data_IF_560239847022
#
_entry.id   IF_560239847022
#
_cell.length_a   1.000
_cell.length_b   1.000
_cell.length_c   1.000
_cell.angle_alpha   90.00
_cell.angle_beta   90.00
_cell.angle_gamma   90.00
#
_symmetry.space_group_name_H-M   'P 1'
#
loop_
_entity.id
_entity.type
_entity.pdbx_description
1 polymer ?
#
# COMPACT_ATOMS: atom_id res chain seq x y z
N UNK A 1 12.15 5.28 -50.86
CA UNK A 1 13.23 5.80 -49.17
C UNK A 1 14.37 4.87 -49.46
N UNK A 2 15.61 5.45 -49.02
CA UNK A 2 16.79 4.64 -48.92
C UNK A 2 16.49 3.79 -47.96
N UNK A 3 17.22 2.51 -48.21
CA UNK A 3 17.22 1.58 -47.28
C UNK A 3 17.40 1.48 -45.85
N UNK A 4 18.22 2.35 -45.56
CA UNK A 4 18.63 2.34 -44.55
C UNK A 4 17.72 3.28 -43.26
N UNK A 5 16.66 4.69 -44.09
CA UNK A 5 15.52 5.59 -43.68
C UNK A 5 14.68 4.05 -43.54
N UNK A 6 14.35 3.09 -44.01
CA UNK A 6 13.37 1.93 -43.70
C UNK A 6 13.94 1.55 -42.88
N UNK A 7 14.86 0.81 -42.17
CA UNK A 7 15.56 0.21 -41.50
C UNK A 7 15.75 0.76 -40.00
N UNK A 8 15.68 2.08 -39.83
CA UNK A 8 15.53 3.08 -38.86
C UNK A 8 14.01 3.20 -38.06
N UNK A 9 13.21 3.06 -39.49
CA UNK A 9 11.57 3.41 -39.27
C UNK A 9 11.23 2.24 -38.52
N UNK A 10 11.73 0.89 -38.74
CA UNK A 10 11.38 -0.39 -38.63
C UNK A 10 11.85 -0.01 -37.09
N UNK A 11 13.04 -0.07 -36.66
CA UNK A 11 13.78 -0.30 -35.50
C UNK A 11 12.83 0.90 -34.34
N UNK A 12 12.65 2.13 -35.05
CA UNK A 12 12.18 2.93 -34.09
C UNK A 12 10.70 2.82 -33.51
N UNK A 13 9.77 2.21 -34.61
CA UNK A 13 8.64 1.58 -34.28
C UNK A 13 8.41 0.00 -33.50
N UNK A 14 9.64 -0.47 -33.70
CA UNK A 14 9.69 -1.78 -32.51
C UNK A 14 9.76 -1.03 -31.21
N UNK A 15 10.95 -0.02 -31.07
CA UNK A 15 11.22 0.35 -29.69
C UNK A 15 10.06 1.16 -29.11
N UNK A 16 9.50 2.33 -29.74
CA UNK A 16 7.49 2.43 -29.59
C UNK A 16 6.69 1.66 -29.28
N UNK A 17 6.51 0.57 -29.60
CA UNK A 17 5.50 -0.87 -29.48
C UNK A 17 5.99 -1.31 -28.46
N UNK A 18 6.88 -1.29 -27.91
CA UNK A 18 7.53 -1.85 -26.72
C UNK A 18 7.39 -0.83 -25.66
N UNK A 19 7.87 0.36 -25.69
CA UNK A 19 7.36 1.51 -24.71
C UNK A 19 6.05 1.42 -24.48
N UNK A 20 5.20 1.34 -25.39
CA UNK A 20 3.59 1.84 -25.88
C UNK A 20 3.23 0.74 -24.51
N UNK A 21 3.25 -0.61 -25.25
CA UNK A 21 2.88 -1.62 -24.20
C UNK A 21 3.36 -1.79 -22.66
N UNK A 22 4.54 -1.21 -22.58
CA UNK A 22 4.81 -0.90 -20.86
C UNK A 22 4.17 -0.26 -20.13
N UNK A 23 4.15 0.95 -20.84
CA UNK A 23 2.82 2.17 -20.20
C UNK A 23 1.74 1.61 -19.89
N UNK A 24 0.94 0.86 -21.26
CA UNK A 24 -0.07 0.36 -20.82
C UNK A 24 -0.03 -0.75 -19.79
N UNK A 25 0.74 -1.31 -19.72
CA UNK A 25 0.97 -2.30 -18.22
C UNK A 25 0.78 -1.70 -16.96
N UNK A 26 1.98 -0.56 -17.44
CA UNK A 26 1.44 0.34 -16.04
C UNK A 26 0.65 0.95 -15.65
N UNK A 27 -0.38 1.40 -16.63
CA UNK A 27 -1.79 2.04 -16.30
C UNK A 27 -2.35 0.82 -15.89
N UNK A 28 -2.54 -0.22 -16.37
CA UNK A 28 -3.66 -1.56 -16.03
C UNK A 28 -3.14 -1.46 -14.55
N UNK A 29 -1.62 -2.24 -13.99
CA UNK A 29 -1.85 -2.45 -12.75
C UNK A 29 -1.83 -1.15 -11.82
N UNK A 30 -2.02 0.02 -12.16
CA UNK A 30 -2.59 0.87 -11.32
C UNK A 30 -4.06 1.30 -11.70
N UNK A 31 -4.79 0.98 -12.69
CA UNK A 31 -5.91 1.37 -13.03
C UNK A 31 -6.64 0.96 -11.52
N UNK A 32 -7.31 2.50 -11.09
CA UNK A 32 -8.12 2.39 -9.69
C UNK A 32 -9.54 2.06 -10.19
N UNK A 33 -10.13 1.99 -11.57
CA UNK A 33 -11.64 1.46 -11.51
C UNK A 33 -11.61 0.05 -11.27
N UNK A 34 -10.65 -0.82 -11.45
CA UNK A 34 -10.83 -2.32 -11.38
C UNK A 34 -11.03 -2.46 -9.97
N UNK A 35 -11.86 -3.20 -9.55
CA UNK A 35 -12.22 -3.99 -8.04
C UNK A 35 -12.92 -2.40 -7.31
N UNK A 36 -12.96 -1.13 -8.28
CA UNK A 36 -13.72 -0.02 -6.94
C UNK A 36 -14.98 -0.62 -6.31
N UNK A 37 -15.18 -1.80 -6.89
CA UNK A 37 -16.92 -1.74 -5.92
C UNK A 37 -16.17 -2.72 -4.57
N UNK A 38 -16.00 -3.83 -4.70
CA UNK A 38 -14.85 -4.43 -3.63
C UNK A 38 -14.51 -3.47 -2.83
N UNK A 39 -13.74 -2.44 -3.04
CA UNK A 39 -12.69 -1.40 -2.12
C UNK A 39 -13.73 -0.66 -1.34
N UNK A 40 -14.55 -0.04 -2.12
CA UNK A 40 -15.71 0.44 -1.21
C UNK A 40 -16.83 -0.18 -0.72
N UNK A 41 -17.15 -1.50 -0.80
CA UNK A 41 -17.83 -2.33 -0.01
C UNK A 41 -16.82 -2.95 1.41
N UNK A 42 -15.98 -3.44 0.99
CA UNK A 42 -14.99 -3.64 2.19
C UNK A 42 -14.60 -2.28 3.01
N UNK A 43 -14.31 -1.57 2.53
CA UNK A 43 -13.90 -0.24 3.17
C UNK A 43 -15.07 0.42 3.73
N UNK A 44 -16.60 0.14 3.37
CA UNK A 44 -17.20 0.70 4.30
C UNK A 44 -17.29 -0.06 5.53
N UNK A 45 -17.84 -2.05 5.20
CA UNK A 45 -17.92 -2.68 6.29
C UNK A 45 -16.73 -2.79 7.49
N UNK A 46 -15.51 -2.57 6.87
CA UNK A 46 -13.96 -2.48 7.54
C UNK A 46 -14.45 -0.87 8.32
N UNK A 47 -14.35 -0.05 7.84
CA UNK A 47 -14.40 1.13 8.28
C UNK A 47 -15.52 1.41 9.17
N UNK A 48 -16.85 1.27 9.15
CA UNK A 48 -17.77 1.41 9.59
C UNK A 48 -17.71 0.24 11.35
N UNK A 49 -17.04 -0.72 10.83
CA UNK A 49 -16.97 -1.64 12.07
C UNK A 49 -16.01 -0.92 13.05
N UNK A 50 -14.83 -0.35 12.25
CA UNK A 50 -14.12 0.16 13.66
C UNK A 50 -13.91 2.06 13.66
N UNK A 51 -14.77 2.13 13.50
CA UNK A 51 -15.86 3.57 13.92
C UNK A 51 -16.42 3.29 14.84
N UNK A 52 -17.37 1.94 14.82
CA UNK A 52 -18.27 1.78 15.88
C UNK A 52 -17.94 1.23 17.20
N UNK A 53 -16.87 0.37 16.63
CA UNK A 53 -15.80 -0.64 17.90
C UNK A 53 -15.88 0.08 19.09
N UNK A 54 -15.02 0.76 19.17
CA UNK A 54 -14.21 1.85 20.27
C UNK A 54 -15.60 2.31 21.25
N UNK A 55 -16.65 3.32 20.31
CA UNK A 55 -17.84 3.61 20.94
C UNK A 55 -18.72 2.37 21.47
N UNK A 56 -18.97 1.27 21.01
CA UNK A 56 -19.88 -0.13 21.32
C UNK A 56 -18.60 -0.90 22.14
N UNK A 57 -17.81 -0.77 22.14
CA UNK A 57 -16.50 -1.79 23.16
C UNK A 57 -16.36 -1.01 24.56
N UNK A 58 -16.37 0.29 24.83
CA UNK A 58 -16.36 1.17 25.98
C UNK A 58 -17.14 1.63 26.72
N UNK A 59 -18.00 2.55 25.72
CA UNK A 59 -19.67 3.04 25.73
C UNK A 59 -20.55 2.11 26.48
N UNK A 60 -20.81 1.05 26.02
CA UNK A 60 -22.09 -0.34 25.97
C UNK A 60 -21.95 -1.12 26.06
N UNK A 61 -20.82 -1.99 25.94
CA UNK A 61 -20.45 -3.14 26.67
C UNK A 61 -20.16 -3.09 28.14
N UNK A 62 -19.49 -2.13 28.79
CA UNK A 62 -19.31 -1.81 30.29
C UNK A 62 -20.83 -1.81 31.09
N UNK A 63 -21.37 -1.31 30.51
CA UNK A 63 -22.85 -0.98 31.37
C UNK A 63 -23.68 -2.53 30.85
N UNK A 64 -23.63 -3.05 30.05
CA UNK A 64 -24.20 -4.18 29.78
C UNK A 64 -23.60 -5.25 30.41
N UNK A 65 -22.22 -5.70 30.57
CA UNK A 65 -21.50 -6.72 31.23
C UNK A 65 -20.86 -6.79 32.46
N UNK A 66 -20.83 -5.33 32.76
CA UNK A 66 -20.25 -5.31 34.09
C UNK A 66 -18.28 -5.19 34.12
N UNK A 67 -17.91 -5.96 33.21
CA UNK A 67 -16.54 -5.82 32.51
C UNK A 67 -15.95 -4.17 32.41
N UNK A 68 -14.61 -4.26 33.01
CA UNK A 68 -14.06 -2.68 33.07
C UNK A 68 -13.20 -3.25 32.34
N UNK A 69 -12.76 -3.15 31.08
CA UNK A 69 -11.95 -3.75 29.98
C UNK A 69 -10.38 -3.02 29.34
N UNK A 70 -10.22 -1.96 30.07
CA UNK A 70 -9.27 -1.38 29.88
C UNK A 70 -7.92 -1.88 29.89
N UNK A 71 -7.47 -3.04 29.41
CA UNK A 71 -6.26 -3.89 29.33
C UNK A 71 -5.46 -4.48 28.22
N UNK A 72 -4.18 -4.42 28.57
CA UNK A 72 -3.23 -5.18 26.92
C UNK A 72 -3.83 -6.10 26.18
N UNK A 73 -4.06 -7.16 27.10
CA UNK A 73 -4.75 -8.18 26.76
C UNK A 73 -6.56 -8.07 25.41
N UNK A 74 -6.93 -6.94 26.22
CA UNK A 74 -8.52 -6.79 25.30
C UNK A 74 -7.84 -5.66 24.39
N UNK A 75 -6.87 -5.10 24.05
CA UNK A 75 -6.20 -4.37 22.85
C UNK A 75 -5.84 -5.74 21.77
N UNK A 76 -4.86 -6.65 22.29
CA UNK A 76 -4.81 -7.65 21.56
C UNK A 76 -5.82 -8.91 21.44
N UNK A 77 -6.42 -8.88 21.79
CA UNK A 77 -7.78 -9.78 21.35
C UNK A 77 -8.47 -8.89 20.62
N UNK A 78 -8.90 -7.80 20.76
CA UNK A 78 -9.71 -7.13 19.75
C UNK A 78 -8.98 -6.61 18.24
N UNK A 79 -8.03 -6.76 18.30
CA UNK A 79 -6.75 -6.71 17.05
C UNK A 79 -6.89 -7.85 15.88
N UNK A 80 -6.69 -9.08 17.32
CA UNK A 80 -6.85 -10.16 16.64
C UNK A 80 -7.93 -10.28 15.60
N UNK A 81 -8.99 -9.92 16.21
CA UNK A 81 -10.57 -10.45 15.92
C UNK A 81 -10.27 -9.86 14.38
N UNK A 82 -9.96 -8.51 14.58
CA UNK A 82 -9.73 -7.90 12.98
C UNK A 82 -8.91 -8.61 11.82
N UNK A 83 -8.01 -8.59 12.63
CA UNK A 83 -6.85 -9.43 11.98
C UNK A 83 -7.89 -10.76 11.09
N UNK A 84 -8.56 -11.59 12.24
CA UNK A 84 -8.95 -12.29 11.61
C UNK A 84 -10.04 -12.18 10.50
N UNK A 85 -10.79 -11.40 10.64
CA UNK A 85 -12.39 -10.83 9.57
C UNK A 85 -11.46 -10.23 8.67
N UNK A 86 -10.30 -9.61 8.73
CA UNK A 86 -9.68 -9.38 7.78
C UNK A 86 -8.76 -9.91 6.86
N UNK A 87 -8.27 -11.35 6.93
CA UNK A 87 -8.34 -13.08 6.33
C UNK A 87 -9.35 -13.23 6.01
N UNK A 88 -10.55 -13.08 6.68
CA UNK A 88 -11.72 -14.12 6.10
C UNK A 88 -12.01 -13.12 4.78
N UNK A 89 -12.25 -11.65 4.68
CA UNK A 89 -12.12 -10.22 3.89
C UNK A 89 -11.53 -11.07 2.92
N UNK A 90 -10.17 -10.79 2.77
CA UNK A 90 -9.08 -11.28 2.00
C UNK A 90 -9.12 -12.30 1.05
N UNK A 91 -9.50 -13.29 1.94
CA UNK A 91 -10.06 -14.86 0.98
C UNK A 91 -10.90 -14.96 0.52
N UNK A 92 -12.33 -14.09 1.05
CA UNK A 92 -13.31 -14.34 0.27
C UNK A 92 -12.97 -13.45 -0.79
N UNK A 93 -12.52 -11.94 -1.04
CA UNK A 93 -12.44 -11.19 -2.03
C UNK A 93 -10.98 -11.29 -2.91
N UNK A 94 -10.74 -12.54 -2.50
CA UNK A 94 -9.30 -13.14 -3.24
C UNK A 94 -9.25 -12.85 -4.95
N UNK A 95 -10.20 -13.16 -5.55
CA UNK A 95 -10.56 -13.44 -7.35
C UNK A 95 -10.28 -11.65 -7.50
N UNK A 96 -11.21 -10.68 -6.77
CA UNK A 96 -10.97 -9.51 -7.10
C UNK A 96 -10.08 -8.68 -6.43
N UNK A 97 -9.73 -8.72 -5.18
CA UNK A 97 -8.41 -7.95 -4.68
C UNK A 97 -6.95 -8.49 -5.46
N UNK A 98 -7.27 -9.65 -5.63
CA UNK A 98 -5.22 -10.16 -6.44
C UNK A 98 -5.54 -9.36 -7.77
N UNK A 99 -6.75 -8.49 -8.78
CA UNK A 99 -6.19 -8.59 -9.84
C UNK A 99 -4.76 -7.15 -10.13
N UNK A 100 -5.27 -6.03 -9.26
CA UNK A 100 -4.48 -4.85 -9.68
C UNK A 100 -3.36 -5.07 -8.39
N UNK A 101 -2.05 -4.26 -9.02
CA UNK A 101 -0.82 -3.89 -7.97
C UNK A 101 -1.44 -3.27 -6.60
N UNK A 102 -2.17 -2.19 -7.06
CA UNK A 102 -2.67 -1.32 -5.84
C UNK A 102 -3.87 -2.17 -4.87
N UNK A 103 -4.61 -3.10 -5.26
CA UNK A 103 -5.14 -4.55 -4.44
C UNK A 103 -4.55 -5.03 -3.49
N UNK A 104 -3.50 -5.40 -4.46
CA UNK A 104 -2.67 -6.15 -3.24
C UNK A 104 -1.63 -5.62 -2.12
N UNK A 105 -1.61 -4.51 -3.09
CA UNK A 105 -0.70 -3.64 -1.88
C UNK A 105 -1.40 -3.04 -0.67
N UNK A 106 -2.75 -2.84 -0.79
CA UNK A 106 -3.64 -2.55 0.20
C UNK A 106 -3.95 -3.52 0.80
N UNK A 107 -4.28 -4.67 0.56
CA UNK A 107 -4.48 -6.11 1.44
C UNK A 107 -3.28 -6.39 2.57
N UNK A 108 -2.16 -6.17 1.95
CA UNK A 108 -0.97 -6.02 2.73
C UNK A 108 -0.48 -5.12 3.30
N UNK A 109 -1.05 -4.16 3.38
CA UNK A 109 -0.49 -3.12 3.97
C UNK A 109 -1.46 -3.47 5.61
N UNK A 110 -3.12 -3.98 5.06
CA UNK A 110 -3.79 -3.78 6.23
C UNK A 110 -3.27 -5.03 7.15
N UNK A 111 -3.26 -6.20 6.40
CA UNK A 111 -2.88 -6.91 7.31
C UNK A 111 -1.40 -6.67 8.18
N UNK A 112 -0.19 -6.14 7.72
CA UNK A 112 1.26 -6.06 8.29
C UNK A 112 0.69 -4.96 9.52
N UNK A 113 -0.15 -4.07 9.01
CA UNK A 113 -0.61 -2.98 10.25
C UNK A 113 -1.13 -3.54 11.24
N UNK A 114 -2.33 -4.79 11.32
CA UNK A 114 -3.08 -4.86 12.42
C UNK A 114 -1.78 -6.21 12.93
N UNK A 115 -1.02 -6.72 12.10
CA UNK A 115 0.31 -8.11 12.63
C UNK A 115 0.89 -6.79 13.77
N UNK A 116 1.56 -5.34 13.28
CA UNK A 116 2.44 -4.62 13.60
C UNK A 116 1.49 -4.31 14.68
N UNK A 117 0.33 -3.58 14.83
CA UNK A 117 -0.18 -3.00 16.41
C UNK A 117 -0.36 -4.49 17.65
N UNK A 118 -0.70 -5.66 17.11
CA UNK A 118 -0.55 -6.80 18.21
C UNK A 118 0.36 -6.66 18.19
N UNK A 119 1.57 -6.68 17.72
CA UNK A 119 3.07 -7.10 18.40
C UNK A 119 3.25 -5.91 18.91
N UNK A 120 3.17 -4.38 19.05
CA UNK A 120 3.09 -3.04 19.98
C UNK A 120 2.40 -3.38 20.77
N UNK A 121 1.16 -4.02 20.94
CA UNK A 121 0.66 -3.91 22.23
C UNK A 121 0.88 -5.12 22.89
N UNK A 122 1.23 -5.88 22.72
CA UNK A 122 2.30 -7.18 23.20
C UNK A 122 3.32 -6.51 24.31
N UNK A 123 4.35 -5.60 23.19
CA UNK A 123 5.36 -4.99 23.87
C UNK A 123 5.35 -4.06 24.94
N UNK A 124 3.95 -3.73 24.41
CA UNK A 124 3.83 -2.27 26.05
C UNK A 124 3.57 -3.08 27.11
N UNK A 125 2.61 -4.24 26.80
CA UNK A 125 2.16 -4.90 28.03
C UNK A 125 3.03 -5.98 28.57
N UNK A 126 3.66 -6.28 28.04
CA UNK A 126 5.02 -6.74 28.91
C UNK A 126 6.09 -6.25 29.59
N UNK A 127 5.95 -4.72 28.67
CA UNK A 127 6.91 -3.37 29.35
C UNK A 127 6.22 -2.41 30.59
N UNK A 128 5.21 -3.31 30.68
CA UNK A 128 3.81 -2.32 31.88
C UNK A 128 4.05 -1.13 31.16
N UNK A 129 3.74 -0.14 29.86
CA UNK A 129 3.55 0.34 29.76
C UNK A 129 1.99 1.06 29.92
N UNK A 130 1.30 2.23 30.66
CA UNK A 130 -0.28 2.07 30.40
C UNK A 130 -1.03 1.82 29.22
N UNK A 131 -1.80 1.33 28.98
CA UNK A 131 -3.07 1.34 28.53
C UNK A 131 -3.35 2.48 27.20
N UNK A 132 -2.98 3.48 28.09
CA UNK A 132 -3.70 5.23 27.72
C UNK A 132 -2.11 5.07 26.70
N UNK A 133 -1.11 5.56 27.16
CA UNK A 133 0.10 5.65 26.35
C UNK A 133 0.35 4.84 25.11
N UNK A 134 -0.23 3.41 25.27
CA UNK A 134 -0.24 2.32 24.23
C UNK A 134 -1.50 2.88 22.45
N UNK A 135 -2.53 3.36 23.82
CA UNK A 135 -3.51 4.11 22.46
C UNK A 135 -2.66 5.28 21.69
N UNK A 136 -2.25 6.07 22.38
CA UNK A 136 -1.21 7.19 21.97
C UNK A 136 -0.40 6.75 20.80
N UNK A 137 -0.19 5.62 21.02
CA UNK A 137 0.85 5.18 20.04
C UNK A 137 0.26 4.36 18.92
N UNK A 138 -0.79 4.01 18.70
CA UNK A 138 -1.36 3.74 18.28
C UNK A 138 -1.62 4.60 16.98
N UNK A 139 -2.34 5.68 17.70
CA UNK A 139 -2.31 6.73 16.93
C UNK A 139 -1.56 6.97 15.94
N UNK A 140 -0.02 6.99 16.53
CA UNK A 140 1.08 7.26 15.87
C UNK A 140 1.49 6.08 14.55
N UNK A 141 1.15 4.62 15.04
CA UNK A 141 1.46 4.16 14.01
C UNK A 141 0.11 4.31 13.00
N UNK A 142 -0.70 4.51 13.05
CA UNK A 142 -2.26 4.45 12.15
C UNK A 142 -1.78 6.01 11.26
N UNK A 143 -1.20 7.20 11.49
CA UNK A 143 -0.74 8.05 10.67
C UNK A 143 0.54 7.74 10.45
N UNK A 144 1.53 7.25 10.97
CA UNK A 144 3.09 6.41 9.80
C UNK A 144 2.45 5.45 8.70
N UNK A 145 1.02 4.57 9.58
CA UNK A 145 0.58 3.82 8.11
C UNK A 145 0.00 4.70 6.90
N UNK A 146 -0.71 5.69 7.09
CA UNK A 146 -1.38 6.10 6.52
C UNK A 146 -0.71 7.55 5.21
N UNK A 147 0.66 7.50 6.60
CA UNK A 147 1.53 8.54 5.29
C UNK A 147 2.44 7.56 4.27
N UNK A 148 2.46 6.43 4.95
CA UNK A 148 3.52 5.59 3.85
C UNK A 148 2.34 4.89 2.37
N UNK A 149 0.97 4.93 2.61
CA UNK A 149 0.05 4.80 2.00
C UNK A 149 -0.33 6.18 1.41
N UNK A 150 -0.20 7.42 1.33
CA UNK A 150 0.26 8.45 0.40
C UNK A 150 0.73 8.40 0.16
N UNK A 151 2.05 8.01 0.06
CA UNK A 151 3.36 8.41 -0.46
C UNK A 151 3.28 6.93 -1.78
N UNK A 152 3.34 6.03 -1.67
CA UNK A 152 3.99 4.93 -2.21
C UNK A 152 2.67 4.45 -2.82
N UNK A 153 1.53 4.65 -2.24
CA UNK A 153 -0.13 3.92 -2.94
C UNK A 153 -0.29 5.02 -3.97
N UNK A 154 -1.47 6.06 -3.19
CA UNK A 154 -2.25 6.89 -3.68
C UNK A 154 -2.32 8.24 -2.81
N UNK A 155 -1.96 9.23 -3.58
CA UNK A 155 -1.53 10.84 -3.40
C UNK A 155 -3.13 11.02 -2.28
N UNK A 156 -4.34 10.28 -2.97
CA UNK A 156 -5.54 11.08 -1.97
C UNK A 156 -5.61 10.40 -0.92
N UNK A 157 -4.98 9.47 0.12
CA UNK A 157 -4.85 8.68 1.24
C UNK A 157 -4.51 10.08 2.18
N UNK A 158 -4.20 11.64 1.63
CA UNK A 158 -3.34 12.82 2.57
C UNK A 158 -4.42 13.11 3.68
N UNK A 159 -5.70 13.29 3.49
CA UNK A 159 -6.92 13.57 4.40
C UNK A 159 -6.92 12.44 5.30
N UNK A 160 -6.42 11.59 5.29
CA UNK A 160 -6.48 10.59 6.18
C UNK A 160 -5.19 10.54 6.37
N UNK A 161 -4.43 11.01 6.47
CA UNK A 161 -2.77 10.95 7.38
C UNK A 161 -2.81 12.04 7.98
N UNK A 162 -3.38 13.48 7.51
CA UNK A 162 -3.61 14.60 8.36
C UNK A 162 -4.34 14.50 9.46
N UNK A 163 -5.85 13.65 9.07
CA UNK A 163 -6.48 13.30 10.16
C UNK A 163 -6.17 12.91 11.42
N UNK A 164 -5.46 11.58 10.67
CA UNK A 164 -4.75 10.72 11.91
C UNK A 164 -3.78 11.58 12.74
N UNK A 165 -2.50 12.60 12.03
CA UNK A 165 -2.11 13.24 12.82
C UNK A 165 -2.54 14.49 13.76
N UNK A 166 -3.70 15.01 13.32
CA UNK A 166 -4.68 15.73 14.18
C UNK A 166 -5.05 14.85 15.05
N UNK A 167 -5.54 13.76 15.06
CA UNK A 167 -6.60 12.86 15.92
C UNK A 167 -4.66 12.85 17.01
N UNK A 168 -3.54 12.29 16.91
CA UNK A 168 -2.30 12.07 17.51
C UNK A 168 -2.00 13.02 18.71
N UNK A 169 -2.21 14.33 18.12
CA UNK A 169 -2.09 15.43 18.59
C UNK A 169 -2.93 15.75 19.55
N UNK A 170 -4.61 15.38 19.26
CA UNK A 170 -5.85 15.66 20.12
C UNK A 170 -5.71 14.71 21.61
N UNK A 171 -5.13 13.52 20.76
CA UNK A 171 -4.84 11.91 22.16
C UNK A 171 -3.91 12.59 23.29
N UNK A 172 -3.10 13.24 22.35
CA UNK A 172 -1.62 13.44 23.37
C UNK A 172 -2.47 14.50 24.48
N UNK A 173 -3.32 15.89 24.13
CA UNK A 173 -3.47 16.49 25.38
C UNK A 173 -4.85 16.18 25.66
N UNK A 174 -5.61 15.16 24.86
CA UNK A 174 -6.91 15.16 25.59
C UNK A 174 -7.38 13.68 25.89
N UNK A 175 -6.57 13.10 26.49
CA UNK A 175 -6.77 11.65 26.68
C UNK A 175 -8.11 11.00 26.45
N UNK A 176 -8.97 11.68 28.06
CA UNK A 176 -9.68 11.37 28.04
C UNK A 176 -11.15 11.03 26.92
N UNK A 177 -10.86 11.90 25.92
CA UNK A 177 -11.64 12.03 24.62
C UNK A 177 -11.60 10.45 23.55
N UNK A 178 -10.26 9.54 23.90
CA UNK A 178 -9.13 8.96 23.01
C UNK A 178 -9.99 8.21 22.34
N UNK A 179 -11.22 7.64 22.74
CA UNK A 179 -12.50 6.46 21.85
C UNK A 179 -12.89 7.65 20.91
N UNK A 180 -13.69 9.13 21.42
CA UNK A 180 -14.39 9.58 20.36
C UNK A 180 -13.09 10.09 19.44
N UNK A 181 -12.20 10.11 19.15
CA UNK A 181 -10.92 11.07 18.39
C UNK A 181 -10.65 9.69 17.52
N UNK A 182 -10.51 8.36 18.57
CA UNK A 182 -10.58 6.77 17.14
C UNK A 182 -11.67 7.01 16.23
N UNK A 183 -12.97 6.78 17.16
CA UNK A 183 -13.99 6.80 16.47
C UNK A 183 -14.09 7.84 15.09
N UNK A 184 -14.16 9.07 15.34
CA UNK A 184 -13.79 10.31 14.40
C UNK A 184 -12.69 9.92 13.34
N UNK A 185 -11.72 9.17 13.87
CA UNK A 185 -10.59 9.22 12.82
C UNK A 185 -10.71 7.57 11.64
N UNK A 186 -11.47 7.31 12.43
CA UNK A 186 -11.91 5.78 11.42
C UNK A 186 -12.98 6.47 10.72
N UNK A 187 -13.93 6.85 10.66
CA UNK A 187 -14.65 7.56 9.88
C UNK A 187 -14.43 8.64 8.97
N UNK A 188 -13.35 9.33 9.19
CA UNK A 188 -12.73 10.10 8.23
C UNK A 188 -11.53 9.31 7.54
N UNK A 189 -11.34 8.02 7.60
CA UNK A 189 -10.32 7.24 6.47
C UNK A 189 -11.61 6.52 6.03
N UNK A 190 -13.18 6.08 6.65
CA UNK A 190 -13.97 5.92 5.75
C UNK A 190 -14.73 6.44 4.79
N UNK A 191 -15.02 8.08 4.72
CA UNK A 191 -15.48 9.09 4.56
C UNK A 191 -14.33 9.52 2.80
N UNK A 192 -13.00 9.18 3.24
CA UNK A 192 -11.77 9.59 2.21
C UNK A 192 -11.68 8.16 1.67
N UNK A 193 -11.79 7.11 1.52
CA UNK A 193 -11.93 6.37 0.47
C UNK A 193 -13.10 5.89 -0.04
N UNK A 194 -14.22 6.04 0.78
CA UNK A 194 -15.57 6.59 -0.24
C UNK A 194 -15.37 7.75 -1.28
N UNK A 195 -14.82 8.99 -0.88
CA UNK A 195 -14.63 10.17 -1.69
C UNK A 195 -14.04 9.50 -2.65
N UNK A 196 -13.00 8.66 -2.77
CA UNK A 196 -11.55 8.36 -3.67
C UNK A 196 -12.40 7.66 -4.45
N UNK A 197 -13.08 6.10 -3.76
CA UNK A 197 -13.92 5.09 -5.12
C UNK A 197 -15.47 5.16 -5.28
N UNK A 198 -15.84 5.49 -4.36
CA UNK A 198 -17.50 6.06 -4.25
C UNK A 198 -17.99 6.47 -5.56
N UNK A 199 -17.49 7.55 -6.18
CA UNK A 199 -18.29 7.68 -7.70
C UNK A 199 -17.89 6.65 -8.86
N UNK A 200 -16.58 6.16 -8.79
CA UNK A 200 -16.48 5.15 -10.21
C UNK A 200 -17.28 4.00 -9.19
N UNK A 201 -17.46 3.31 -8.22
CA UNK A 201 -18.46 2.17 -7.93
C UNK A 201 -19.41 1.98 -8.32
N UNK A 202 -20.43 3.33 -7.96
CA UNK A 202 -21.79 4.28 -8.57
C UNK A 202 -21.79 4.01 -10.08
N UNK A 203 -20.95 4.85 -10.63
CA UNK A 203 -21.15 4.25 -12.22
C UNK A 203 -20.98 3.12 -12.85
N UNK A 204 -20.33 2.00 -12.43
CA UNK A 204 -19.99 1.00 -12.82
C UNK A 204 -22.08 0.30 -12.23
N UNK A 205 -22.23 0.62 -11.21
CA UNK A 205 -23.54 -0.17 -10.65
C UNK A 205 -24.28 0.19 -11.17
N UNK A 206 -24.61 1.46 -11.74
CA UNK A 206 -25.43 2.12 -12.66
C UNK A 206 -25.54 1.47 -14.22
N UNK A 207 -24.30 1.29 -15.06
CA UNK A 207 -23.96 1.11 -15.99
C UNK A 207 -24.22 -1.12 -16.20
N UNK A 208 -24.74 -1.80 -15.12
CA UNK A 208 -24.84 -2.63 -14.83
C UNK A 208 -23.63 -3.71 -15.08
N UNK A 209 -22.56 -3.04 -15.69
CA UNK A 209 -20.95 -3.94 -16.14
C UNK A 209 -20.48 -4.44 -15.06
N UNK A 210 -20.00 -5.60 -15.22
CA UNK A 210 -18.68 -6.07 -14.68
C UNK A 210 -17.40 -5.17 -15.33
N UNK A 211 -16.49 -4.70 -14.48
CA UNK A 211 -15.21 -4.44 -15.23
C UNK A 211 -14.70 -5.00 -16.34
N UNK A 212 -14.27 -4.04 -17.47
CA UNK A 212 -14.16 -4.60 -18.70
C UNK A 212 -13.43 -5.45 -18.96
N UNK A 213 -13.84 -6.84 -19.04
CA UNK A 213 -12.62 -8.21 -19.34
C UNK A 213 -11.22 -7.50 -20.14
N UNK A 214 -10.21 -7.04 -19.65
CA UNK A 214 -9.26 -6.52 -20.28
C UNK A 214 -8.76 -7.53 -21.59
N UNK A 215 -8.94 -6.47 -23.00
CA UNK A 215 -8.44 -7.77 -23.95
C UNK A 215 -7.69 -8.46 -23.42
N UNK A 216 -7.17 -9.94 -23.54
CA UNK A 216 -6.70 -10.54 -23.20
C UNK A 216 -5.12 -9.80 -24.18
N UNK A 217 -3.93 -9.95 -23.89
CA UNK A 217 -2.68 -9.46 -24.76
C UNK A 217 -3.21 -10.47 -25.76
N UNK A 218 -2.99 -10.12 -27.04
CA UNK A 218 -2.64 -10.85 -27.98
C UNK A 218 -1.84 -12.06 -27.42
N UNK A 219 -1.96 -12.89 -27.29
CA UNK A 219 -1.06 -13.92 -27.59
C UNK A 219 0.53 -13.52 -28.53
N UNK A 220 1.66 -13.32 -27.76
CA UNK A 220 2.32 -12.56 -28.49
C UNK A 220 3.40 -14.06 -28.98
N UNK A 221 3.21 -14.28 -30.24
CA UNK A 221 3.23 -15.40 -31.04
C UNK A 221 4.55 -15.42 -30.23
N UNK A 222 5.38 -16.28 -30.00
CA UNK A 222 6.68 -16.17 -29.65
C UNK A 222 7.98 -16.53 -30.29
N UNK A 223 6.93 -16.73 -31.88
CA UNK A 223 7.79 -17.03 -33.13
C UNK A 223 8.76 -15.44 -33.39
N UNK A 224 7.68 -14.14 -32.85
CA UNK A 224 7.97 -13.06 -33.45
C UNK A 224 9.01 -12.29 -32.68
N UNK A 225 8.87 -12.55 -31.26
CA UNK A 225 10.46 -12.32 -30.32
C UNK A 225 11.12 -13.41 -30.64
N UNK A 226 11.06 -14.46 -31.21
CA UNK A 226 12.64 -15.06 -31.62
C UNK A 226 13.30 -14.79 -32.35
N UNK A 227 12.31 -14.32 -33.59
CA UNK A 227 12.51 -13.75 -35.15
C UNK A 227 13.29 -12.38 -34.80
N UNK A 228 13.12 -11.43 -34.49
CA UNK A 228 13.26 -9.96 -33.70
C UNK A 228 14.87 -10.47 -32.86
N UNK A 229 14.95 -11.32 -32.05
CA UNK A 229 16.74 -11.64 -31.64
C UNK A 229 17.08 -12.44 -31.91
N UNK A 230 16.92 -13.36 -33.18
CA UNK A 230 18.14 -13.97 -34.68
C UNK A 230 18.22 -12.51 -35.12
N UNK A 231 17.63 -11.38 -36.16
CA UNK A 231 17.55 -10.62 -36.39
C UNK A 231 18.72 -9.48 -35.90
N UNK A 232 18.72 -9.47 -34.65
CA UNK A 232 19.33 -8.58 -33.46
C UNK A 232 20.83 -9.01 -33.78
N UNK A 233 21.04 -10.17 -33.52
CA UNK A 233 22.04 -11.72 -33.20
C UNK A 233 22.68 -11.48 -34.51
N UNK A 234 22.31 -11.38 -35.87
CA UNK A 234 22.49 -11.71 -36.88
C UNK A 234 23.12 -10.37 -37.16
N UNK A 235 23.13 -8.95 -37.07
CA UNK A 235 23.36 -7.45 -36.97
C UNK A 235 24.64 -7.10 -36.29
N UNK A 236 24.77 -8.27 -35.51
CA UNK A 236 26.01 -8.12 -34.31
C UNK A 236 26.76 -9.23 -34.62
N UNK A 237 27.11 -9.29 -35.79
CA UNK A 237 28.23 -10.27 -36.07
C UNK A 237 30.10 -10.30 -34.89
N UNK A 238 29.70 -8.94 -34.50
CA UNK A 238 31.09 -8.60 -33.87
C UNK A 238 31.24 -8.75 -32.21
N UNK A 239 30.21 -9.38 -31.64
CA UNK A 239 30.04 -9.18 -29.56
C UNK A 239 30.24 -10.28 -28.84
N UNK A 240 31.26 -11.24 -29.55
CA UNK A 240 31.82 -11.55 -28.97
C UNK A 240 33.57 -11.45 -28.77
N UNK A 241 33.59 -10.55 -28.48
CA UNK A 241 34.85 -9.72 -27.83
C UNK A 241 34.78 -10.56 -26.30
N UNK A 242 35.63 -11.48 -26.08
CA UNK A 242 36.17 -12.32 -24.87
C UNK A 242 36.45 -11.26 -23.30
N UNK A 243 35.57 -11.61 -22.25
CA UNK A 243 35.95 -10.33 -21.05
C UNK A 243 37.23 -10.47 -21.13
N UNK A 244 38.17 -9.10 -21.24
CA UNK A 244 39.36 -9.38 -20.89
C UNK A 244 39.54 -8.61 -19.38
N UNK A 245 40.18 -9.93 -18.95
CA UNK A 245 40.11 -10.15 -17.23
C UNK A 245 41.75 -9.19 -16.89
N UNK A 246 41.48 -8.03 -17.47
CA UNK A 246 42.33 -6.42 -17.07
C UNK A 246 41.66 -5.23 -16.70
N UNK A 247 42.23 -5.49 -15.09
CA UNK A 247 41.99 -3.90 -14.39
C UNK A 247 40.76 -3.48 -13.92
N UNK A 248 40.04 -4.19 -12.77
CA UNK A 248 39.21 -3.23 -11.78
C UNK A 248 40.02 -3.63 -10.25
N UNK A 249 41.38 -3.05 -10.48
CA UNK A 249 42.22 -2.76 -9.15
C UNK A 249 42.45 -1.12 -9.33
N UNK A 250 41.23 -0.66 -8.69
CA UNK A 250 41.44 1.15 -8.69
C UNK A 250 40.96 0.74 -6.82
N UNK A 251 42.41 0.99 -6.61
CA UNK A 251 42.32 1.12 -4.82
C UNK A 251 42.03 2.84 -4.75
N UNK A 252 40.65 2.47 -3.81
CA UNK A 252 39.86 3.96 -3.03
C UNK A 252 40.53 4.06 -1.87
N UNK A 253 41.83 4.87 -2.43
CA UNK A 253 42.85 5.13 -1.41
C UNK A 253 42.08 6.41 -0.17
N UNK A 254 41.59 5.29 1.20
CA UNK A 254 40.94 6.14 1.60
C UNK A 254 41.97 7.23 2.80
N UNK A 255 41.39 8.16 2.79
CA UNK A 255 42.11 9.31 3.08
C UNK A 255 41.68 8.96 4.66
N UNK A 256 42.37 9.10 5.27
CA UNK A 256 43.00 9.02 6.87
C UNK A 256 42.01 10.40 7.46
N UNK A 257 40.79 10.42 7.80
CA UNK A 257 40.37 11.80 8.58
C UNK A 257 41.39 11.68 10.04
N UNK A 258 41.53 12.36 10.07
CA UNK A 258 42.56 13.31 11.33
C UNK A 258 41.44 13.74 12.53
N UNK A 259 41.75 13.85 13.57
CA UNK A 259 40.88 13.70 14.85
C UNK A 259 40.21 14.92 14.99
N UNK A 260 38.94 15.48 14.92
CA UNK A 260 38.59 16.84 15.02
C UNK A 260 38.71 17.52 16.06
N UNK A 261 39.22 18.72 16.53
CA UNK A 261 39.79 19.92 16.90
C UNK A 261 38.81 19.95 18.26
N UNK A 262 39.61 20.16 19.33
CA UNK A 262 39.34 20.28 20.50
C UNK A 262 38.26 21.30 20.77
N UNK A 263 36.92 21.79 20.96
CA UNK A 263 36.88 23.21 21.30
C UNK A 263 37.54 23.95 22.69
N UNK A 264 38.31 25.07 22.22
CA UNK A 264 38.90 25.79 23.29
C UNK A 264 37.80 27.46 23.77
N UNK A 265 37.46 27.52 24.92
CA UNK A 265 36.63 28.53 24.94
C UNK A 265 35.13 28.06 25.87
#
# INVERSE_FOLDING_TARGET
>A
PPAELRQRVEEAQVVKAAEQQRVDEIVRDNDSATGARTRVLLGVIMGLSWTLSPLALNRWLPRVTGMTRESHLGLIYSTGAFLLVGIGFAWWARDSMTKTKLNRQLITTVMFTMLAQMVMNLVCGVRGIDVETTMVLNFFLWFAIAGMVTLLLEHRFWVATVGYFVALGSVTFLPEYRYWIMSASHLLLTVNVLAMWGPTALEMIRRGEDPPPYPKLPEVDGSLIRSGLTSLRELAPGAEAKPDKRTVSEEVELRDGGPPPTPMG
#
